data_IF_550783069407
#
_entry.id   IF_550783069407
#
_cell.length_a   1.000
_cell.length_b   1.000
_cell.length_c   1.000
_cell.angle_alpha   90.00
_cell.angle_beta   90.00
_cell.angle_gamma   90.00
#
_symmetry.space_group_name_H-M   'P 1'
#
loop_
_entity.id
_entity.type
_entity.pdbx_description
1 polymer ?
#
# COMPACT_ATOMS: atom_id res chain seq x y z
N UNK A 1 -7.13 -88.31 12.16
CA UNK A 1 -6.18 -87.82 13.49
C UNK A 1 -5.65 -86.48 13.28
N UNK A 2 -4.94 -85.88 14.18
CA UNK A 2 -4.42 -84.82 15.09
C UNK A 2 -4.47 -83.55 13.66
N UNK A 3 -4.52 -82.95 14.95
CA UNK A 3 -4.48 -81.67 15.44
C UNK A 3 -3.49 -80.47 14.96
N UNK A 4 -3.14 -79.44 14.67
CA UNK A 4 -1.98 -79.11 14.23
C UNK A 4 -2.45 -77.33 14.91
N UNK A 5 -3.00 -76.67 15.90
CA UNK A 5 -3.42 -75.68 15.87
C UNK A 5 -1.79 -74.60 16.18
N UNK A 6 -2.03 -73.62 15.36
CA UNK A 6 -0.63 -72.55 15.17
C UNK A 6 -0.99 -71.65 15.16
N UNK A 7 -1.03 -71.05 16.41
CA UNK A 7 -1.84 -69.35 16.42
C UNK A 7 -0.90 -68.17 16.51
N UNK A 8 -0.99 -67.46 15.09
CA UNK A 8 0.08 -66.83 14.88
C UNK A 8 -0.10 -65.39 15.55
N UNK A 9 0.51 -65.29 16.76
CA UNK A 9 0.06 -63.74 17.16
C UNK A 9 0.64 -62.16 16.28
N UNK A 10 0.42 -62.13 15.31
CA UNK A 10 0.04 -60.80 14.98
C UNK A 10 0.73 -59.87 15.66
N UNK A 11 1.69 -59.43 15.90
CA UNK A 11 1.98 -57.64 16.76
C UNK A 11 2.21 -56.65 15.49
N UNK A 12 0.67 -56.20 15.59
CA UNK A 12 0.68 -55.04 15.17
C UNK A 12 1.17 -53.54 15.32
N UNK A 13 2.61 -53.38 14.91
CA UNK A 13 3.13 -51.99 15.49
C UNK A 13 1.94 -50.80 14.83
N UNK A 14 1.16 -50.06 15.41
CA UNK A 14 0.26 -48.41 15.15
C UNK A 14 1.83 -48.13 15.20
N UNK A 15 2.47 -47.49 13.77
CA UNK A 15 2.81 -46.48 13.89
C UNK A 15 2.06 -44.88 13.74
N UNK A 16 1.73 -44.45 14.51
CA UNK A 16 1.43 -43.22 15.24
C UNK A 16 2.35 -42.50 14.35
N UNK A 17 2.02 -41.69 13.05
CA UNK A 17 2.83 -40.64 12.43
C UNK A 17 2.19 -39.23 13.21
N UNK A 18 3.16 -38.87 13.74
CA UNK A 18 2.22 -37.37 13.88
C UNK A 18 2.34 -36.58 13.22
N UNK A 19 1.80 -36.25 12.44
CA UNK A 19 1.64 -35.40 11.42
C UNK A 19 1.64 -33.76 12.28
N UNK A 20 2.89 -33.38 12.31
CA UNK A 20 3.30 -32.09 13.03
C UNK A 20 3.19 -31.03 11.39
N UNK A 21 1.30 -30.63 11.56
CA UNK A 21 0.71 -29.24 10.40
C UNK A 21 2.24 -28.07 11.29
N UNK A 22 2.99 -27.94 10.27
CA UNK A 22 3.00 -26.46 10.97
C UNK A 22 2.27 -25.12 10.19
N UNK A 23 1.79 -24.41 11.20
CA UNK A 23 0.86 -23.57 10.65
C UNK A 23 1.57 -22.82 10.68
N UNK A 24 1.91 -22.29 9.30
CA UNK A 24 2.34 -21.09 8.81
C UNK A 24 1.92 -19.92 8.86
N UNK A 25 2.10 -19.42 9.46
CA UNK A 25 1.22 -17.79 9.92
C UNK A 25 1.99 -17.42 9.23
N UNK A 26 1.44 -17.17 7.81
CA UNK A 26 1.36 -16.04 6.92
C UNK A 26 1.49 -14.57 7.63
N UNK A 27 2.28 -14.14 7.35
CA UNK A 27 2.68 -12.32 7.86
C UNK A 27 1.78 -11.44 7.09
N UNK A 28 0.45 -11.32 7.62
CA UNK A 28 -0.30 -10.46 6.59
C UNK A 28 0.24 -9.09 7.04
N UNK A 29 0.49 -8.98 5.22
CA UNK A 29 1.42 -7.54 5.44
C UNK A 29 -0.20 -6.51 5.46
N UNK A 30 -0.07 -5.73 6.25
CA UNK A 30 -1.06 -4.58 6.34
C UNK A 30 -0.58 -3.72 6.10
N UNK A 31 -1.67 -2.58 5.90
CA UNK A 31 -1.40 -0.90 6.02
C UNK A 31 -1.47 -0.41 7.56
N UNK A 32 -1.15 -0.07 8.49
CA UNK A 32 -1.11 0.82 9.65
C UNK A 32 -0.87 2.47 9.42
N UNK A 33 -2.13 3.00 9.61
CA UNK A 33 -1.99 4.34 9.30
C UNK A 33 -2.46 5.22 10.65
N UNK A 34 -1.60 6.01 11.57
CA UNK A 34 -2.05 6.70 12.81
C UNK A 34 -1.44 7.96 13.00
N UNK A 35 -1.56 8.68 14.04
CA UNK A 35 -0.64 9.14 14.40
C UNK A 35 0.77 9.00 15.07
N UNK A 36 1.55 8.92 14.98
CA UNK A 36 3.39 9.22 16.42
C UNK A 36 2.57 9.74 17.22
N UNK A 37 2.56 9.01 18.61
CA UNK A 37 2.66 10.09 19.72
C UNK A 37 3.71 9.82 20.43
N UNK A 38 4.92 8.90 19.96
CA UNK A 38 5.97 8.80 20.72
C UNK A 38 7.02 7.73 19.82
N UNK A 39 8.07 8.28 19.85
CA UNK A 39 9.31 7.50 18.93
C UNK A 39 10.36 7.02 20.26
N UNK A 40 10.94 6.25 20.28
CA UNK A 40 11.94 5.64 21.47
C UNK A 40 12.89 4.52 20.53
N UNK A 41 14.11 4.38 20.28
CA UNK A 41 15.21 2.92 19.83
C UNK A 41 14.45 2.25 18.69
N UNK A 42 13.78 3.67 17.59
CA UNK A 42 13.40 2.56 16.71
C UNK A 42 11.85 1.58 16.56
N UNK A 43 11.23 2.40 17.94
CA UNK A 43 9.84 1.82 18.30
C UNK A 43 9.27 2.96 18.02
N UNK A 44 7.76 2.49 17.41
CA UNK A 44 6.58 3.93 17.44
C UNK A 44 5.25 3.50 18.09
N UNK A 45 4.93 4.57 18.75
CA UNK A 45 3.90 4.05 19.67
C UNK A 45 2.96 5.36 18.46
N UNK A 46 1.99 4.49 18.18
CA UNK A 46 1.32 5.20 16.94
C UNK A 46 -0.65 4.61 17.84
N UNK A 47 -1.19 6.12 17.90
CA UNK A 47 -2.32 6.07 17.92
C UNK A 47 -3.22 6.03 16.04
N UNK A 48 -4.24 4.59 16.14
CA UNK A 48 -4.91 4.14 14.99
C UNK A 48 -6.02 5.55 14.69
N UNK A 49 -6.09 4.97 13.73
CA UNK A 49 -7.78 6.07 13.69
C UNK A 49 -8.93 5.26 14.13
N UNK A 50 -9.17 4.04 14.86
CA UNK A 50 -10.00 3.74 15.39
C UNK A 50 -10.23 4.03 16.80
N UNK A 51 -8.53 4.61 17.24
CA UNK A 51 -8.53 5.97 18.59
C UNK A 51 -7.19 4.46 19.24
N UNK A 52 -7.24 3.06 18.49
CA UNK A 52 -6.32 1.88 19.38
C UNK A 52 -5.02 2.26 19.71
N UNK A 53 -4.08 2.07 20.57
CA UNK A 53 -2.59 2.23 20.51
C UNK A 53 -1.83 1.40 20.33
N UNK A 54 -0.55 1.44 19.01
CA UNK A 54 0.14 0.29 18.64
C UNK A 54 1.45 0.38 18.54
N UNK A 55 2.25 -0.74 19.37
CA UNK A 55 3.64 -0.14 19.63
C UNK A 55 4.30 -0.86 17.72
N UNK A 56 4.69 0.24 17.13
CA UNK A 56 5.72 -0.46 15.79
C UNK A 56 7.10 -1.02 16.01
N UNK A 57 7.50 -1.85 15.93
CA UNK A 57 9.22 -1.62 15.48
C UNK A 57 9.33 -1.63 14.15
N UNK A 58 10.28 -0.76 14.17
CA UNK A 58 10.98 -0.44 12.54
C UNK A 58 11.99 -1.17 12.73
N UNK A 59 12.30 -1.94 11.46
CA UNK A 59 13.38 -2.84 10.73
C UNK A 59 14.67 -1.84 10.66
N UNK A 60 15.32 -2.75 10.86
CA UNK A 60 17.09 -1.53 10.53
C UNK A 60 16.99 -1.01 9.03
N UNK A 61 16.64 -2.07 7.96
CA UNK A 61 16.35 -2.08 6.81
C UNK A 61 15.34 -1.30 5.90
N UNK A 62 14.33 -0.54 7.08
CA UNK A 62 13.26 0.24 6.84
C UNK A 62 13.44 1.58 5.89
N UNK A 63 12.80 1.38 4.88
CA UNK A 63 12.71 2.89 4.14
C UNK A 63 12.11 4.15 4.46
N UNK A 64 12.58 5.02 4.97
CA UNK A 64 11.86 6.58 5.79
C UNK A 64 11.53 7.59 4.39
N UNK A 65 10.24 7.49 4.08
CA UNK A 65 9.88 8.85 3.19
C UNK A 65 9.22 9.62 4.11
N UNK A 66 9.53 10.86 3.42
CA UNK A 66 8.73 12.19 3.97
C UNK A 66 7.67 12.48 3.23
N UNK A 67 6.53 13.05 3.02
CA UNK A 67 5.96 14.01 2.14
C UNK A 67 5.69 15.42 2.59
N UNK A 68 6.12 16.41 2.00
CA UNK A 68 6.35 17.41 1.89
C UNK A 68 5.93 18.22 1.25
N UNK A 69 5.21 19.49 1.62
CA UNK A 69 4.52 20.69 0.82
C UNK A 69 4.57 20.50 -0.71
N UNK A 70 3.79 20.75 -1.29
CA UNK A 70 4.33 20.84 -2.90
C UNK A 70 3.15 21.54 -3.53
N UNK A 71 3.35 21.88 -4.75
CA UNK A 71 2.04 22.79 -5.93
C UNK A 71 1.86 22.18 -7.12
N UNK A 72 0.47 22.56 -7.41
CA UNK A 72 -0.06 22.38 -9.07
C UNK A 72 1.59 22.54 -9.77
N UNK A 73 1.78 23.62 -9.96
CA UNK A 73 3.23 23.87 -10.43
C UNK A 73 4.28 23.14 -10.75
N UNK A 74 4.50 22.13 -9.41
CA UNK A 74 5.45 21.61 -9.49
C UNK A 74 5.30 19.75 -10.32
N UNK A 75 3.60 19.68 -10.56
CA UNK A 75 3.48 18.41 -11.36
C UNK A 75 3.42 18.94 -12.74
N UNK A 76 4.68 18.20 -13.55
CA UNK A 76 5.22 18.67 -14.92
C UNK A 76 5.03 17.24 -15.58
N UNK A 77 5.10 17.29 -16.96
CA UNK A 77 5.18 16.56 -17.71
C UNK A 77 5.84 15.56 -17.68
N UNK A 78 5.65 14.18 -17.95
CA UNK A 78 6.34 13.16 -17.12
C UNK A 78 6.77 12.99 -15.94
N UNK A 79 6.19 14.12 -15.44
CA UNK A 79 5.72 13.81 -13.63
C UNK A 79 5.52 12.15 -13.20
N UNK A 80 5.64 11.06 -12.41
CA UNK A 80 5.46 9.86 -12.11
C UNK A 80 4.89 10.90 -10.66
N UNK A 81 3.67 10.69 -10.57
CA UNK A 81 2.32 10.63 -9.98
C UNK A 81 1.53 9.52 -9.22
N UNK A 82 0.88 9.50 -7.88
CA UNK A 82 -0.09 9.05 -7.26
C UNK A 82 -1.13 9.93 -6.77
N UNK A 83 -2.34 9.47 -7.14
CA UNK A 83 -3.36 10.21 -7.39
C UNK A 83 -4.54 9.45 -6.49
N UNK A 84 -4.72 10.21 -5.35
CA UNK A 84 -6.17 9.18 -4.36
C UNK A 84 -7.22 10.14 -4.68
N UNK A 85 -8.22 9.29 -5.02
CA UNK A 85 -9.58 10.64 -5.58
C UNK A 85 -11.02 9.65 -5.80
N UNK A 86 -11.72 10.60 -5.92
CA UNK A 86 -13.13 9.54 -6.20
C UNK A 86 -13.31 9.54 -7.39
N UNK A 87 -13.76 8.61 -8.38
CA UNK A 87 -14.31 8.16 -9.27
C UNK A 87 -15.48 9.25 -9.28
N UNK A 88 -15.79 9.80 -11.09
CA UNK A 88 -17.11 10.77 -11.48
C UNK A 88 -17.70 9.92 -12.28
N UNK A 89 -18.93 10.21 -12.58
CA UNK A 89 -20.07 9.70 -13.37
C UNK A 89 -18.94 9.59 -15.03
N UNK A 90 -18.25 10.58 -15.11
CA UNK A 90 -17.67 11.04 -16.65
C UNK A 90 -16.64 10.12 -16.66
N UNK A 91 -15.80 9.42 -15.56
CA UNK A 91 -14.90 8.54 -15.81
C UNK A 91 -13.21 9.83 -15.24
N UNK A 92 -13.73 10.34 -15.07
CA UNK A 92 -12.44 10.98 -14.45
C UNK A 92 -12.68 10.75 -12.73
N UNK A 93 -11.56 11.50 -12.04
CA UNK A 93 -11.11 10.62 -10.86
C UNK A 93 -10.84 12.41 -10.60
N UNK A 94 -11.75 13.07 -8.99
CA UNK A 94 -11.47 13.78 -8.68
C UNK A 94 -10.80 13.51 -7.81
N UNK A 95 -9.21 14.20 -7.71
CA UNK A 95 -8.15 14.35 -7.15
C UNK A 95 -8.58 15.05 -5.06
N UNK A 96 -8.66 14.10 -4.07
CA UNK A 96 -8.35 15.04 -2.94
C UNK A 96 -6.89 14.80 -2.17
N UNK A 97 -6.09 13.79 -3.02
CA UNK A 97 -4.67 13.99 -2.80
C UNK A 97 -3.32 13.61 -3.69
N UNK A 98 -2.50 13.88 -4.41
CA UNK A 98 -1.44 14.27 -4.81
C UNK A 98 -0.14 13.91 -4.51
N UNK A 99 0.24 12.82 -5.10
CA UNK A 99 2.33 12.73 -4.69
C UNK A 99 2.63 12.34 -5.78
N UNK A 100 4.02 13.35 -5.79
CA UNK A 100 4.28 13.64 -6.54
C UNK A 100 5.95 12.62 -6.40
N UNK A 101 6.52 11.36 -6.80
CA UNK A 101 7.26 10.27 -6.45
C UNK A 101 8.62 10.85 -7.16
N UNK A 102 9.71 10.71 -6.45
CA UNK A 102 11.04 10.73 -6.72
C UNK A 102 11.53 9.88 -7.94
N UNK A 103 12.38 10.50 -8.56
CA UNK A 103 12.52 9.90 -10.03
C UNK A 103 13.00 8.36 -9.65
N UNK A 104 13.84 8.36 -8.66
CA UNK A 104 14.35 6.47 -8.49
C UNK A 104 13.02 5.84 -8.16
N UNK A 105 11.85 6.28 -7.96
CA UNK A 105 10.54 5.42 -7.63
C UNK A 105 9.66 5.06 -8.71
N UNK A 106 10.62 5.55 -10.08
CA UNK A 106 9.82 4.52 -11.52
C UNK A 106 10.04 3.60 -11.48
N UNK A 107 9.25 2.92 -11.94
CA UNK A 107 9.63 1.50 -12.29
C UNK A 107 9.39 0.64 -11.11
N UNK A 108 9.91 0.93 -9.61
CA UNK A 108 10.22 0.66 -8.45
C UNK A 108 8.16 0.14 -7.97
N UNK A 109 7.75 1.68 -7.80
CA UNK A 109 6.19 1.62 -7.87
C UNK A 109 5.38 1.49 -8.95
N UNK A 110 4.50 0.28 -8.67
CA UNK A 110 3.69 -0.16 -10.37
C UNK A 110 2.53 0.79 -10.54
N UNK A 111 2.82 1.42 -11.61
CA UNK A 111 1.93 2.17 -12.57
C UNK A 111 0.90 1.59 -12.68
N UNK A 112 -0.18 1.75 -12.12
CA UNK A 112 -1.98 0.89 -12.08
C UNK A 112 -2.87 1.93 -11.28
N UNK A 113 -3.79 1.53 -11.98
CA UNK A 113 -5.25 2.10 -11.16
C UNK A 113 -5.84 0.71 -10.50
N UNK A 114 -6.33 1.19 -8.84
CA UNK A 114 -6.79 0.03 -8.04
C UNK A 114 -7.74 0.74 -6.99
N UNK A 115 -8.38 0.17 -6.46
CA UNK A 115 -9.18 0.65 -5.15
C UNK A 115 -8.53 0.81 -3.89
N UNK A 116 -9.23 2.00 -3.53
CA UNK A 116 -8.13 2.51 -2.23
C UNK A 116 -8.39 2.90 -1.20
N UNK A 117 -7.82 2.27 0.37
CA UNK A 117 -9.00 2.76 1.39
C UNK A 117 -9.03 3.87 2.08
N UNK A 118 -8.19 5.06 1.50
CA UNK A 118 -8.32 6.41 1.99
C UNK A 118 -9.57 6.49 2.64
N UNK A 119 -10.46 6.33 1.50
CA UNK A 119 -12.17 6.52 1.84
C UNK A 119 -12.99 5.60 1.16
N UNK A 120 -14.32 5.21 1.58
CA UNK A 120 -15.08 4.23 0.72
C UNK A 120 -15.01 4.99 -0.53
N UNK A 121 -15.20 3.82 -1.62
CA UNK A 121 -14.95 4.42 -2.99
C UNK A 121 -14.04 4.82 -3.80
N UNK A 122 -12.90 5.11 -2.89
CA UNK A 122 -11.52 6.05 -3.10
C UNK A 122 -11.00 5.00 -3.98
N UNK A 123 -10.27 5.94 -5.24
CA UNK A 123 -9.06 4.54 -5.97
C UNK A 123 -7.61 5.39 -5.98
N UNK A 124 -6.23 4.79 -6.19
CA UNK A 124 -5.68 5.38 -6.21
C UNK A 124 -5.14 5.30 -7.60
N UNK A 125 -4.37 5.87 -8.33
CA UNK A 125 -3.34 5.53 -9.30
C UNK A 125 -2.26 6.39 -9.48
N UNK A 126 -1.38 5.34 -9.80
CA UNK A 126 0.11 5.43 -9.92
C UNK A 126 0.35 5.81 -11.10
N UNK A 127 0.76 6.80 -12.19
CA UNK A 127 0.85 7.16 -13.54
C UNK A 127 1.52 8.55 -13.87
N UNK A 128 2.04 8.60 -15.27
CA UNK A 128 2.72 9.11 -15.52
C UNK A 128 1.70 10.46 -16.30
N UNK A 129 2.08 11.71 -15.81
CA UNK A 129 1.47 12.62 -16.45
C UNK A 129 2.14 13.50 -18.01
N UNK A 130 0.69 12.94 -18.93
CA UNK A 130 0.97 13.37 -20.16
C UNK A 130 0.47 14.54 -20.54
N UNK A 131 -0.15 15.25 -20.16
CA UNK A 131 -0.49 16.78 -19.82
C UNK A 131 -1.45 17.45 -19.05
N UNK A 132 -1.44 18.43 -19.20
CA UNK A 132 -2.17 19.63 -18.14
C UNK A 132 -2.54 20.83 -18.42
N UNK A 133 -4.19 20.67 -18.51
CA UNK A 133 -4.81 21.46 -19.22
C UNK A 133 -5.88 22.73 -18.11
N UNK A 134 -5.50 24.27 -17.85
CA UNK A 134 -6.37 24.55 -16.83
C UNK A 134 -7.43 24.43 -17.35
N UNK A 135 -8.82 24.36 -16.05
CA UNK A 135 -9.98 24.43 -16.20
C UNK A 135 -10.53 25.36 -15.38
N UNK A 136 -11.94 26.06 -15.94
CA UNK A 136 -12.46 26.81 -14.80
C UNK A 136 -12.63 26.43 -13.38
N UNK A 137 -12.45 25.59 -12.64
CA UNK A 137 -12.33 25.34 -11.56
C UNK A 137 -11.15 24.46 -10.84
N UNK A 138 -9.67 25.10 -11.08
CA UNK A 138 -8.74 24.06 -11.32
C UNK A 138 -7.79 23.22 -12.68
N UNK A 139 -7.40 22.46 -12.62
CA UNK A 139 -6.41 21.75 -13.65
C UNK A 139 -7.20 20.10 -13.79
N UNK A 140 -7.29 20.34 -15.12
CA UNK A 140 -7.40 19.01 -15.66
C UNK A 140 -5.39 18.54 -16.27
N UNK A 141 -5.65 16.80 -15.63
CA UNK A 141 -4.22 16.25 -15.48
C UNK A 141 -4.83 15.21 -16.49
N UNK A 142 -3.86 14.85 -17.24
CA UNK A 142 -4.23 13.62 -18.14
C UNK A 142 -3.39 12.70 -17.69
N UNK A 143 -3.06 11.53 -17.26
CA UNK A 143 -1.97 10.46 -16.75
C UNK A 143 -2.23 9.41 -17.48
N UNK A 144 -1.30 8.37 -17.83
CA UNK A 144 -1.16 7.25 -18.21
C UNK A 144 -0.07 6.08 -17.61
N UNK A 145 -0.78 5.05 -17.58
CA UNK A 145 -0.54 3.86 -16.70
C UNK A 145 -0.43 2.79 -17.63
N UNK A 146 0.32 1.23 -17.21
CA UNK A 146 0.10 0.54 -17.89
C UNK A 146 -1.12 -0.05 -18.78
N UNK A 147 -1.94 -0.11 -18.00
CA UNK A 147 -3.51 -0.67 -18.22
C UNK A 147 -4.19 0.57 -19.09
N UNK A 148 -3.83 2.15 -19.11
CA UNK A 148 -4.50 2.90 -19.55
C UNK A 148 -4.35 3.90 -19.26
N UNK A 149 -4.97 5.31 -19.51
CA UNK A 149 -5.07 6.40 -18.94
C UNK A 149 -6.34 7.08 -18.36
N UNK A 150 -6.32 8.31 -17.77
CA UNK A 150 -7.04 8.53 -16.85
C UNK A 150 -7.09 10.17 -16.78
N UNK A 151 -8.40 10.80 -17.10
CA UNK A 151 -8.14 12.43 -16.27
C UNK A 151 -8.51 12.55 -15.06
N UNK A 152 -7.51 13.23 -14.55
CA UNK A 152 -7.88 13.46 -13.09
C UNK A 152 -8.20 15.07 -12.84
N UNK A 153 -8.85 15.29 -11.97
CA UNK A 153 -9.51 17.05 -11.84
C UNK A 153 -8.59 16.90 -10.35
N UNK A 154 -7.49 18.21 -10.85
CA UNK A 154 -7.46 18.80 -9.36
C UNK A 154 -7.48 20.37 -9.01
N UNK A 155 -8.52 20.10 -7.54
CA UNK A 155 -9.35 21.51 -7.56
C UNK A 155 -7.76 22.81 -6.76
N UNK A 156 -8.68 23.31 -6.05
CA UNK A 156 -7.77 24.07 -4.99
C UNK A 156 -8.12 23.05 -3.61
N UNK A 157 -8.79 22.62 -3.27
CA UNK A 157 -9.11 21.33 -2.42
C UNK A 157 -8.01 20.58 -2.29
N UNK A 158 -7.26 20.18 -3.47
CA UNK A 158 -6.29 19.25 -3.49
C UNK A 158 -5.30 18.77 -3.15
N UNK A 159 -4.84 18.33 -1.88
CA UNK A 159 -3.16 18.50 -1.32
C UNK A 159 -2.36 17.51 -2.24
N UNK A 160 -1.37 18.60 -1.89
CA UNK A 160 -0.33 18.08 -3.23
C UNK A 160 0.71 18.17 -2.30
N UNK A 161 1.49 16.85 -2.26
CA UNK A 161 3.04 16.48 -1.93
C UNK A 161 4.00 16.13 -2.88
N UNK A 162 5.16 16.39 -2.92
CA UNK A 162 6.66 15.17 -2.89
C UNK A 162 6.74 14.35 -2.23
N UNK A 163 7.16 13.18 -2.25
CA UNK A 163 7.93 12.46 -1.82
C UNK A 163 9.26 12.61 -1.43
N UNK A 164 10.05 13.42 -0.50
CA UNK A 164 11.36 13.46 0.03
C UNK A 164 12.01 11.88 0.55
N UNK A 165 13.34 11.79 0.69
CA UNK A 165 13.87 11.16 1.57
C UNK A 165 13.56 11.52 2.53
N UNK A 166 13.54 10.65 3.71
CA UNK A 166 13.19 10.49 5.32
C UNK A 166 14.38 9.89 5.76
N UNK A 167 14.52 10.18 6.99
CA UNK A 167 15.41 9.56 8.24
C UNK A 167 14.93 8.81 9.05
N UNK A 168 14.96 7.96 9.77
CA UNK A 168 14.03 7.08 10.85
C UNK A 168 14.53 7.84 11.86
N UNK A 169 15.65 8.74 12.47
CA UNK A 169 15.56 9.48 13.56
C UNK A 169 15.57 10.83 13.74
N UNK A 170 14.41 11.30 12.50
CA UNK A 170 13.75 12.67 12.68
C UNK A 170 12.43 12.35 12.86
#
# INVERSE_FOLDING_TARGET
MYNLNMTWRALGAAAIALLFTTVVFAQQTGRIRGQIEKADGGTFSLKTRDGSMLDVKVADDARVAALVKASLADIKNDSFIGVAGMPRPDGSIEAFSVHIFLPAQRGVVADRHFNWDAKPGSTMTNAYVESSVAEKDGQAVMVKFKEGAKKIIVTPATAITAVAPGNKDE
#
